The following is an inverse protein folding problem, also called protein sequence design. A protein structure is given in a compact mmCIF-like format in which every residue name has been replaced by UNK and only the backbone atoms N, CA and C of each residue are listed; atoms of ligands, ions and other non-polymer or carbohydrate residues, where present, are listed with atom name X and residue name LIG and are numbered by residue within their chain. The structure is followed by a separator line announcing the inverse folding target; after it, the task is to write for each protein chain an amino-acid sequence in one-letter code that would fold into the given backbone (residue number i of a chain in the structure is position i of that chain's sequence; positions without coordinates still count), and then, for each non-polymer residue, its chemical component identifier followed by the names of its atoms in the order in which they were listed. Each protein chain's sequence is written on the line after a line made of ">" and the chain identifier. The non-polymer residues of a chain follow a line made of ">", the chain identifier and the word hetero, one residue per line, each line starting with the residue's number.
data_IF_966064861755
#
_entry.id   IF_966064861755
#
_cell.length_a   1.000
_cell.length_b   1.000
_cell.length_c   1.000
_cell.angle_alpha   90.00
_cell.angle_beta   90.00
_cell.angle_gamma   90.00
#
_symmetry.space_group_name_H-M   'P 1'
#
loop_
_entity.id
_entity.type
_entity.pdbx_description
1 polymer ?
#
# COMPACT_ATOMS: atom_id res chain seq x y z
N UNK A 1 2.88 13.00 26.51
CA UNK A 1 3.00 14.76 26.27
C UNK A 1 3.75 15.05 27.69
N UNK A 2 3.32 14.84 29.03
CA UNK A 2 3.64 15.60 29.78
C UNK A 2 5.20 15.88 29.70
N UNK A 3 6.64 15.51 29.14
CA UNK A 3 7.81 15.17 28.98
C UNK A 3 8.11 16.99 27.88
N UNK A 4 7.08 16.62 27.46
CA UNK A 4 7.13 17.80 26.30
C UNK A 4 7.13 19.30 26.75
N UNK A 5 6.05 19.08 26.82
CA UNK A 5 5.43 20.05 27.97
C UNK A 5 6.64 20.67 29.23
N UNK A 6 6.58 19.93 30.06
CA UNK A 6 7.61 20.41 30.87
C UNK A 6 9.15 20.66 30.27
N UNK A 7 9.39 20.66 28.90
CA UNK A 7 10.65 20.48 28.33
C UNK A 7 10.60 21.26 27.03
N UNK A 8 9.50 22.37 27.28
CA UNK A 8 9.00 23.59 26.44
C UNK A 8 10.33 24.40 25.56
N UNK A 9 10.97 25.29 26.89
CA UNK A 9 12.03 26.19 26.71
C UNK A 9 13.17 25.32 25.84
N UNK A 10 13.83 24.31 26.70
CA UNK A 10 14.83 23.48 25.73
C UNK A 10 14.44 23.37 24.63
N UNK A 11 13.66 22.67 23.98
CA UNK A 11 13.38 22.19 22.75
C UNK A 11 13.13 23.16 21.71
N UNK A 12 12.65 24.31 22.49
CA UNK A 12 12.37 25.80 21.45
C UNK A 12 13.87 26.10 20.89
N UNK A 13 14.41 26.61 21.83
CA UNK A 13 16.09 27.11 21.93
C UNK A 13 16.65 25.72 20.79
N UNK A 14 16.69 24.93 21.43
CA UNK A 14 17.48 23.00 20.18
C UNK A 14 17.20 23.75 18.90
N UNK A 15 15.78 23.72 18.54
CA UNK A 15 15.33 23.82 17.75
C UNK A 15 16.01 25.52 16.83
N UNK A 16 15.73 26.50 17.48
CA UNK A 16 16.47 27.64 16.72
C UNK A 16 17.71 27.59 16.35
N UNK A 17 18.23 26.64 17.23
CA UNK A 17 19.94 26.59 16.64
C UNK A 17 20.24 25.52 15.82
N UNK A 18 19.25 24.46 15.13
CA UNK A 18 19.09 23.77 14.24
C UNK A 18 18.23 24.10 12.94
N UNK A 19 17.73 25.20 12.86
CA UNK A 19 16.31 25.55 11.98
C UNK A 19 17.43 26.98 11.45
N UNK A 20 17.32 27.21 10.13
CA UNK A 20 17.38 28.45 9.60
C UNK A 20 16.21 29.68 9.68
N UNK A 21 17.23 30.83 10.08
CA UNK A 21 16.60 31.69 11.11
C UNK A 21 15.09 32.13 10.29
N UNK A 22 14.80 31.91 9.15
CA UNK A 22 13.80 32.59 8.30
C UNK A 22 12.68 31.99 8.16
N UNK A 23 12.68 30.71 8.93
CA UNK A 23 11.54 29.76 9.28
C UNK A 23 11.24 29.35 11.00
N UNK A 24 12.22 30.37 11.77
CA UNK A 24 12.08 30.29 13.39
C UNK A 24 10.43 30.91 13.83
N UNK A 25 9.93 31.63 13.33
CA UNK A 25 8.15 32.24 13.36
C UNK A 25 7.24 30.85 13.54
N UNK A 26 7.56 29.84 12.58
CA UNK A 26 6.84 28.59 12.27
C UNK A 26 7.20 27.42 13.74
N UNK A 27 7.82 28.05 14.52
CA UNK A 27 8.65 26.91 15.84
C UNK A 27 7.71 26.62 16.58
N UNK A 28 6.85 27.75 17.11
CA UNK A 28 5.53 27.94 18.05
C UNK A 28 4.21 27.10 17.63
N UNK A 29 4.13 27.36 16.20
CA UNK A 29 3.03 26.82 15.44
C UNK A 29 2.61 25.47 15.65
N UNK A 30 4.24 25.04 14.99
CA UNK A 30 4.34 23.68 14.54
C UNK A 30 4.65 22.58 16.62
N UNK A 31 4.77 23.57 17.44
CA UNK A 31 5.31 23.25 18.51
C UNK A 31 3.30 22.33 19.38
N UNK A 32 2.81 24.09 19.22
CA UNK A 32 1.03 24.30 19.63
C UNK A 32 0.40 23.07 18.56
N UNK A 33 0.64 22.98 17.62
CA UNK A 33 -0.11 21.79 16.75
C UNK A 33 0.36 20.13 17.47
N UNK A 34 1.70 20.45 17.54
CA UNK A 34 2.10 18.82 17.95
C UNK A 34 1.69 18.47 19.02
N UNK A 35 1.48 19.86 20.37
CA UNK A 35 0.62 19.20 21.68
C UNK A 35 -0.71 19.10 21.55
N UNK A 36 -1.44 19.59 20.46
CA UNK A 36 -2.83 19.74 20.27
C UNK A 36 -3.65 18.27 20.25
N UNK A 37 -4.67 18.28 20.53
CA UNK A 37 -5.71 16.99 20.61
C UNK A 37 -6.11 16.42 19.32
N UNK A 38 -4.99 16.66 18.21
CA UNK A 38 -5.68 16.76 16.50
C UNK A 38 -4.52 16.69 16.03
N UNK A 39 -3.16 16.24 16.85
CA UNK A 39 -1.72 16.15 16.36
C UNK A 39 -1.93 14.56 15.82
N UNK A 40 -1.40 14.56 14.52
CA UNK A 40 -0.52 13.46 14.58
C UNK A 40 -0.26 12.39 15.25
N UNK A 41 0.59 12.63 16.43
CA UNK A 41 0.59 11.53 17.85
C UNK A 41 -0.60 11.47 18.26
N UNK A 42 -1.08 12.30 18.81
CA UNK A 42 -2.58 12.04 19.86
C UNK A 42 -3.68 11.06 19.03
N UNK A 43 -4.00 10.99 17.92
CA UNK A 43 -4.65 10.83 16.96
C UNK A 43 -4.30 8.81 16.75
N UNK A 44 -3.22 8.89 16.83
CA UNK A 44 -2.25 7.53 16.30
C UNK A 44 -2.00 6.86 17.28
N UNK A 45 -1.54 8.29 18.76
CA UNK A 45 -1.81 7.17 20.30
C UNK A 45 -3.50 6.13 20.55
N UNK A 46 -4.73 6.97 19.98
CA UNK A 46 -5.66 6.97 20.20
C UNK A 46 -6.31 5.42 19.09
N UNK A 47 -5.90 5.42 17.90
CA UNK A 47 -6.23 4.70 17.56
C UNK A 47 -5.08 3.47 18.36
N UNK A 48 -4.07 3.32 18.35
CA UNK A 48 -3.28 2.42 19.23
C UNK A 48 -3.79 2.08 20.48
N UNK A 49 -4.41 2.95 21.11
CA UNK A 49 -5.26 2.42 22.87
C UNK A 49 -6.59 1.66 22.22
N UNK A 50 -7.41 2.00 21.35
CA UNK A 50 -8.39 1.25 20.88
C UNK A 50 -8.55 -0.13 20.18
N UNK A 51 -7.35 -0.23 19.27
CA UNK A 51 -7.15 -1.25 19.20
C UNK A 51 -6.04 -2.68 20.39
N UNK A 52 -5.58 -1.97 21.30
CA UNK A 52 -4.72 -2.40 22.19
C UNK A 52 -6.39 -3.28 23.24
N UNK A 53 -6.82 -2.51 23.46
CA UNK A 53 -8.03 -2.90 23.94
C UNK A 53 -9.52 -3.64 23.40
N UNK A 54 -9.69 -3.70 22.18
CA UNK A 54 -10.24 -4.64 21.72
C UNK A 54 -9.60 -5.98 21.55
N UNK A 55 -8.21 -6.38 21.50
CA UNK A 55 -7.63 -7.17 21.99
C UNK A 55 -7.25 -8.14 23.13
N UNK A 56 -7.03 -6.88 24.21
CA UNK A 56 -7.60 -7.14 25.19
C UNK A 56 -8.76 -7.75 25.90
N UNK A 57 -10.04 -7.13 25.86
CA UNK A 57 -10.78 -7.68 25.98
C UNK A 57 -11.31 -9.06 25.03
N UNK A 58 -10.64 -9.09 24.14
CA UNK A 58 -11.35 -10.51 23.36
C UNK A 58 -9.84 -11.61 24.07
N UNK A 59 -8.98 -11.33 24.39
CA UNK A 59 -8.09 -11.91 25.48
C UNK A 59 -8.55 -12.41 26.37
N UNK A 60 -9.37 -11.41 27.47
CA UNK A 60 -9.76 -11.98 28.38
C UNK A 60 -11.18 -13.01 28.75
N UNK A 61 -11.95 -12.38 27.46
CA UNK A 61 -13.19 -13.34 27.11
C UNK A 61 -12.86 -14.87 27.02
N UNK A 62 -11.61 -14.96 26.22
CA UNK A 62 -11.34 -16.40 25.98
C UNK A 62 -10.70 -17.14 27.35
N UNK A 63 -10.14 -16.04 28.02
CA UNK A 63 -10.04 -17.05 29.07
C UNK A 63 -10.73 -17.20 30.25
N UNK A 64 -11.98 -16.89 29.94
CA UNK A 64 -13.20 -17.15 30.90
C UNK A 64 -13.57 -18.65 30.98
N UNK A 65 -13.16 -19.44 29.68
CA UNK A 65 -13.43 -20.84 28.96
C UNK A 65 -12.07 -21.43 29.15
N UNK A 66 -11.70 -22.62 29.65
CA UNK A 66 -10.23 -23.39 30.02
C UNK A 66 -10.05 -24.15 28.36
N UNK A 67 -11.29 -24.64 27.63
CA UNK A 67 -11.12 -25.18 26.45
C UNK A 67 -10.48 -24.22 25.46
N UNK A 68 -11.16 -22.75 25.78
CA UNK A 68 -10.69 -21.54 24.52
C UNK A 68 -9.10 -20.54 25.16
N UNK A 69 -8.20 -21.50 26.37
CA UNK A 69 -7.63 -20.78 26.83
C UNK A 69 -6.18 -20.62 25.71
N UNK A 70 -6.50 -21.51 25.21
CA UNK A 70 -5.31 -21.63 23.57
C UNK A 70 -5.58 -20.54 22.38
N UNK A 71 -6.74 -19.64 22.59
CA UNK A 71 -7.09 -18.81 21.62
C UNK A 71 -6.88 -17.28 22.01
N UNK A 72 -7.13 -17.47 24.09
CA UNK A 72 -6.42 -16.30 24.99
C UNK A 72 -5.02 -16.22 24.49
N UNK A 73 -3.83 -17.44 24.51
CA UNK A 73 -2.35 -17.39 24.30
C UNK A 73 -1.95 -16.69 23.05
N UNK A 74 -3.02 -16.90 21.93
CA UNK A 74 -2.59 -16.61 20.51
C UNK A 74 -2.80 -15.04 20.87
N UNK A 75 -3.79 -14.63 20.99
CA UNK A 75 -3.74 -12.59 20.77
C UNK A 75 -3.41 -12.38 21.89
N UNK A 76 -2.45 -13.20 22.88
CA UNK A 76 -1.56 -12.29 23.75
C UNK A 76 0.26 -12.39 23.07
N UNK A 77 -0.14 -13.40 21.91
CA UNK A 77 1.28 -12.83 21.08
C UNK A 77 1.25 -11.87 20.18
N UNK A 78 -0.16 -11.76 19.56
CA UNK A 78 -0.90 -10.41 18.88
C UNK A 78 -0.22 -9.38 19.67
N UNK A 79 -0.43 -9.32 20.82
CA UNK A 79 -0.66 -7.99 22.23
C UNK A 79 1.08 -7.70 22.18
N UNK A 80 1.67 -8.86 22.54
CA UNK A 80 3.01 -8.55 22.65
C UNK A 80 3.78 -8.45 21.45
N UNK A 81 3.74 -8.30 20.36
CA UNK A 81 3.64 -7.97 19.21
C UNK A 81 4.09 -6.57 18.88
N UNK A 82 2.68 -5.72 19.25
CA UNK A 82 2.60 -4.51 19.37
C UNK A 82 3.00 -3.78 20.14
N UNK A 83 3.15 -4.43 21.76
CA UNK A 83 3.61 -3.68 22.81
C UNK A 83 5.10 -3.35 22.62
N UNK A 84 6.00 -4.67 22.09
CA UNK A 84 7.53 -4.75 21.89
C UNK A 84 7.55 -4.08 20.92
N UNK A 85 7.05 -3.52 19.91
CA UNK A 85 7.68 -2.79 18.28
C UNK A 85 8.35 -1.72 19.07
N UNK A 86 8.98 -1.77 18.05
CA UNK A 86 10.61 -0.44 18.59
C UNK A 86 9.60 0.66 17.93
N UNK A 87 9.69 1.41 18.91
CA UNK A 87 9.07 2.92 19.06
C UNK A 87 9.65 3.95 17.94
N UNK A 88 10.82 3.78 17.79
CA UNK A 88 11.34 4.45 16.29
C UNK A 88 10.51 4.32 15.68
N UNK A 89 10.81 2.34 15.24
CA UNK A 89 10.38 1.85 13.86
C UNK A 89 8.68 1.99 13.72
N UNK A 90 7.95 2.28 14.61
CA UNK A 90 6.55 2.95 15.26
C UNK A 90 6.56 4.10 14.24
N UNK A 91 7.02 5.03 15.42
CA UNK A 91 6.56 6.60 15.17
C UNK A 91 7.17 6.40 13.33
N UNK A 92 7.98 6.29 13.12
CA UNK A 92 8.36 6.28 11.24
C UNK A 92 7.51 5.54 10.81
N UNK A 93 7.13 4.84 10.92
CA UNK A 93 5.95 3.96 10.02
C UNK A 93 4.55 4.86 10.23
N UNK A 94 4.00 5.84 11.31
CA UNK A 94 3.22 6.11 11.51
C UNK A 94 3.75 7.99 10.45
N UNK A 95 4.55 8.05 10.40
CA UNK A 95 4.64 9.41 9.70
C UNK A 95 5.11 10.47 10.85
N UNK A 96 4.92 10.14 11.91
CA UNK A 96 5.29 10.99 12.86
C UNK A 96 6.97 11.29 13.27
N UNK A 97 7.59 10.28 12.68
CA UNK A 97 9.44 10.96 12.51
C UNK A 97 9.12 10.68 11.15
N UNK A 98 10.42 11.36 10.64
CA UNK A 98 10.78 11.47 9.05
C UNK A 98 11.30 10.23 8.51
N UNK A 99 10.82 9.27 7.49
CA UNK A 99 11.21 8.10 6.81
C UNK A 99 12.36 8.02 6.33
N UNK A 100 12.94 9.35 5.86
CA UNK A 100 14.19 9.49 5.42
C UNK A 100 15.72 8.51 5.91
N UNK A 101 15.18 8.50 7.50
CA UNK A 101 16.81 8.25 8.13
C UNK A 101 16.76 6.63 8.41
N UNK A 102 15.63 6.25 8.62
CA UNK A 102 15.31 4.22 8.75
C UNK A 102 14.56 3.59 7.49
N UNK A 103 14.68 2.44 7.36
CA UNK A 103 14.47 1.66 6.17
C UNK A 103 13.32 0.81 6.99
N UNK A 104 12.04 1.59 7.42
CA UNK A 104 11.25 1.24 8.11
C UNK A 104 10.34 -0.30 7.67
N UNK A 105 9.77 0.07 6.29
CA UNK A 105 8.85 -0.67 5.48
C UNK A 105 10.26 -1.13 4.49
N UNK A 106 11.46 -1.68 4.92
CA UNK A 106 12.27 -2.25 4.19
C UNK A 106 12.28 -3.54 5.09
N UNK A 107 12.41 -4.78 3.95
CA UNK A 107 12.41 -5.75 4.09
C UNK A 107 13.73 -6.61 2.98
N UNK A 108 14.06 -7.91 3.55
CA UNK A 108 14.73 -8.79 3.11
C UNK A 108 14.56 -9.85 2.23
N UNK A 109 14.87 -10.13 1.07
CA UNK A 109 15.02 -11.77 0.52
C UNK A 109 16.45 -12.55 0.90
N UNK A 110 16.38 -12.92 1.87
CA UNK A 110 17.90 -14.05 2.74
C UNK A 110 17.75 -14.92 1.53
N UNK A 111 19.11 -14.82 1.04
CA UNK A 111 19.65 -15.82 0.05
C UNK A 111 21.14 -16.59 0.77
N UNK A 112 21.14 -16.88 2.23
CA UNK A 112 21.84 -18.08 2.72
C UNK A 112 20.61 -18.56 3.37
N UNK A 113 20.09 -20.01 3.28
CA UNK A 113 18.60 -20.27 4.06
C UNK A 113 19.22 -20.52 5.41
N UNK A 114 20.65 -21.16 5.69
CA UNK A 114 21.38 -21.84 6.69
C UNK A 114 21.99 -20.16 7.58
N UNK A 115 21.75 -19.00 7.31
CA UNK A 115 22.26 -17.89 8.21
C UNK A 115 20.50 -17.19 8.87
N UNK A 116 19.65 -17.91 8.76
CA UNK A 116 17.85 -17.84 9.28
C UNK A 116 18.29 -17.22 10.76
N UNK A 117 18.93 -18.19 11.15
CA UNK A 117 19.09 -18.33 12.80
C UNK A 117 20.15 -16.78 13.41
N UNK A 118 21.50 -16.61 12.26
CA UNK A 118 22.26 -15.30 12.60
C UNK A 118 21.40 -14.04 12.20
N UNK A 119 21.62 -13.35 13.26
CA UNK A 119 20.72 -11.75 13.29
C UNK A 119 21.74 -11.01 12.17
N UNK A 120 22.86 -11.59 12.02
CA UNK A 120 23.75 -11.10 10.94
C UNK A 120 24.17 -12.15 9.87
N UNK A 121 23.42 -12.38 9.72
CA UNK A 121 23.88 -13.51 8.46
C UNK A 121 25.18 -12.81 7.26
N UNK A 122 26.49 -13.79 7.11
CA UNK A 122 27.42 -13.16 6.53
C UNK A 122 27.24 -13.47 4.62
N UNK A 123 26.04 -13.26 4.24
CA UNK A 123 26.35 -13.26 3.01
C UNK A 123 26.38 -12.23 2.56
N UNK A 124 27.15 -12.06 1.62
CA UNK A 124 27.81 -11.01 0.91
C UNK A 124 26.94 -10.67 0.16
N UNK A 125 25.31 -11.06 -0.08
CA UNK A 125 24.50 -10.55 -1.18
C UNK A 125 23.35 -10.21 -0.35
N UNK A 126 22.93 -9.12 0.47
CA UNK A 126 21.77 -8.47 0.91
C UNK A 126 20.60 -7.84 -0.20
N UNK A 127 19.47 -8.74 -0.46
CA UNK A 127 18.80 -8.10 -1.61
C UNK A 127 17.27 -7.56 -0.34
N UNK A 128 17.60 -6.30 -0.43
CA UNK A 128 16.26 -5.28 0.14
C UNK A 128 15.80 -4.40 -0.51
N UNK A 129 14.19 -4.58 -0.46
CA UNK A 129 13.57 -3.79 -1.13
C UNK A 129 12.32 -2.92 0.13
N UNK A 130 11.58 -1.91 -0.66
CA UNK A 130 10.50 -1.74 0.12
C UNK A 130 9.37 -2.58 0.22
N UNK A 131 8.65 -3.05 1.16
CA UNK A 131 7.79 -3.98 1.60
C UNK A 131 5.93 -3.63 0.63
N UNK A 132 6.27 -2.42 -0.10
CA UNK A 132 5.34 -2.37 -1.13
C UNK A 132 5.37 -3.15 -2.30
N UNK A 133 6.86 -2.86 -2.76
CA UNK A 133 7.43 -3.35 -3.82
C UNK A 133 7.94 -5.10 -3.66
N UNK A 134 8.15 -5.38 -2.42
CA UNK A 134 8.41 -6.99 -2.26
C UNK A 134 7.47 -7.73 -2.04
N UNK A 135 5.87 -7.31 -1.80
CA UNK A 135 5.06 -7.74 -2.07
C UNK A 135 4.59 -8.64 -3.38
N UNK A 136 5.57 -8.17 -4.37
CA UNK A 136 5.50 -8.66 -5.78
C UNK A 136 6.70 -9.12 -6.21
N UNK A 137 7.93 -8.48 -5.73
CA UNK A 137 9.32 -9.25 -6.15
C UNK A 137 9.59 -10.48 -5.26
N UNK A 138 9.36 -10.70 -4.04
CA UNK A 138 9.83 -11.23 -3.13
C UNK A 138 8.70 -11.98 -3.02
N UNK A 139 7.35 -12.19 -3.44
CA UNK A 139 6.26 -13.17 -2.75
C UNK A 139 6.78 -14.70 -3.24
N UNK A 140 6.41 -15.22 -2.33
CA UNK A 140 6.98 -17.31 -2.85
C UNK A 140 6.62 -17.17 -4.31
N UNK A 141 7.28 -18.12 -5.19
CA UNK A 141 7.06 -18.15 -6.53
C UNK A 141 7.59 -17.18 -7.14
N UNK A 142 8.37 -15.89 -6.94
CA UNK A 142 8.52 -14.73 -7.80
C UNK A 142 10.95 -14.88 -7.66
N UNK A 143 11.05 -14.54 -8.82
CA UNK A 143 12.43 -14.87 -9.53
C UNK A 143 13.15 -13.68 -9.06
N UNK A 144 14.69 -13.91 -8.68
CA UNK A 144 14.95 -12.29 -8.70
C UNK A 144 16.43 -12.36 -9.17
N UNK A 145 16.87 -11.60 -9.99
CA UNK A 145 18.48 -12.05 -10.46
C UNK A 145 19.30 -11.22 -9.92
N UNK A 146 20.34 -11.57 -8.77
CA UNK A 146 21.45 -11.15 -8.33
C UNK A 146 22.75 -11.89 -8.86
N UNK A 147 23.67 -10.73 -8.77
CA UNK A 147 25.16 -11.89 -8.70
C UNK A 147 25.25 -12.81 -9.98
N UNK A 148 24.76 -12.67 -10.96
CA UNK A 148 24.74 -13.47 -12.49
C UNK A 148 23.48 -14.80 -12.12
N UNK A 149 23.23 -15.11 -10.37
CA UNK A 149 22.12 -16.29 -10.18
C UNK A 149 20.69 -15.87 -10.50
N UNK A 150 19.89 -16.57 -10.19
CA UNK A 150 18.56 -16.79 -10.24
C UNK A 150 17.90 -17.67 -9.01
N UNK A 151 17.81 -16.85 -8.37
CA UNK A 151 16.57 -16.90 -6.96
C UNK A 151 15.45 -16.96 -6.97
N UNK A 152 15.21 -18.33 -6.34
CA UNK A 152 13.42 -18.21 -6.09
C UNK A 152 13.25 -18.09 -4.73
N UNK A 153 11.97 -17.20 -4.47
CA UNK A 153 11.64 -17.26 -3.32
C UNK A 153 10.85 -18.42 -3.07
N UNK A 154 10.80 -19.10 -1.58
CA UNK A 154 10.18 -20.07 -1.60
C UNK A 154 9.09 -19.68 0.00
N UNK A 155 9.71 -19.00 1.13
CA UNK A 155 9.67 -19.08 1.84
C UNK A 155 8.86 -17.42 2.98
N UNK A 156 7.98 -17.10 3.29
CA UNK A 156 7.75 -15.75 3.96
C UNK A 156 8.31 -16.34 5.48
N UNK A 157 9.67 -15.23 5.88
CA UNK A 157 10.51 -15.98 7.44
C UNK A 157 9.19 -15.39 8.58
N UNK A 158 9.36 -16.07 9.33
CA UNK A 158 8.86 -16.40 10.63
C UNK A 158 9.03 -15.56 11.82
N UNK A 159 8.50 -14.75 12.29
CA UNK A 159 8.83 -13.89 13.39
C UNK A 159 9.92 -14.85 14.31
N UNK A 160 10.40 -13.79 15.29
CA UNK A 160 11.21 -14.22 16.48
C UNK A 160 10.17 -15.29 17.50
N UNK A 161 11.07 -16.17 18.33
CA UNK A 161 10.26 -16.97 18.85
C UNK A 161 9.51 -16.66 20.31
N UNK A 162 9.58 -15.19 20.23
CA UNK A 162 8.97 -14.13 21.22
C UNK A 162 7.55 -13.93 20.75
N UNK A 163 7.64 -13.80 19.48
CA UNK A 163 6.47 -13.30 18.63
C UNK A 163 5.02 -14.39 18.21
N UNK A 164 5.80 -15.56 17.85
CA UNK A 164 5.14 -16.93 17.27
C UNK A 164 4.02 -16.57 16.29
N UNK A 165 3.57 -15.43 15.77
CA UNK A 165 2.56 -15.12 14.88
C UNK A 165 3.15 -13.72 13.97
N UNK A 166 2.72 -14.38 13.07
CA UNK A 166 2.52 -13.12 11.77
C UNK A 166 1.50 -12.43 12.19
N UNK A 167 1.67 -10.45 11.78
CA UNK A 167 0.81 -9.74 12.02
C UNK A 167 -0.08 -9.81 10.23
N UNK A 168 -1.34 -10.65 11.20
CA UNK A 168 -2.33 -11.15 10.25
C UNK A 168 -3.79 -9.81 10.15
N UNK A 169 -4.25 -9.93 8.55
CA UNK A 169 -5.69 -9.37 8.25
C UNK A 169 -6.02 -9.79 7.57
N UNK A 170 -7.35 -9.78 7.80
CA UNK A 170 -8.54 -10.07 7.19
C UNK A 170 -9.13 -8.87 6.23
N UNK A 171 -9.54 -9.53 5.02
CA UNK A 171 -10.16 -8.40 4.06
C UNK A 171 -10.56 -8.75 3.23
N UNK A 172 -12.30 -8.15 2.53
CA UNK A 172 -12.69 -8.57 1.21
C UNK A 172 -13.08 -7.26 0.56
N UNK A 173 -12.90 -7.38 -0.53
CA UNK A 173 -13.17 -6.09 -1.53
C UNK A 173 -14.91 -5.74 -1.54
N UNK A 174 -15.50 -4.66 -1.33
CA UNK A 174 -16.90 -4.51 -1.55
C UNK A 174 -17.85 -5.23 -3.21
N UNK A 175 -18.19 -6.01 -3.43
CA UNK A 175 -18.80 -6.34 -4.23
C UNK A 175 -19.40 -5.19 -5.15
N UNK A 176 -20.27 -3.96 -4.80
CA UNK A 176 -21.19 -2.97 -5.17
C UNK A 176 -19.84 -2.28 -6.22
N UNK A 177 -20.43 -2.23 -7.86
CA UNK A 177 -19.45 -2.23 -8.76
C UNK A 177 -18.67 -0.91 -8.41
N UNK A 178 -20.36 0.48 -7.79
CA UNK A 178 -19.78 1.87 -7.35
C UNK A 178 -19.27 1.98 -6.59
N UNK A 179 -18.76 0.92 -5.63
CA UNK A 179 -18.02 1.08 -4.39
C UNK A 179 -16.66 0.35 -4.36
N UNK A 180 -16.37 -0.46 -4.57
CA UNK A 180 -14.81 -1.44 -4.69
C UNK A 180 -14.47 -1.28 -3.33
N UNK A 181 -14.51 -0.69 -2.22
CA UNK A 181 -13.85 -0.40 -1.09
C UNK A 181 -13.33 -1.49 -0.78
N UNK A 182 -11.47 -1.86 -0.53
CA UNK A 182 -11.40 -2.72 0.17
C UNK A 182 -12.01 -2.59 2.00
N UNK A 183 -12.38 -3.11 2.49
CA UNK A 183 -12.42 -3.51 3.78
C UNK A 183 -10.96 -4.27 4.70
N UNK A 184 -10.49 -3.78 5.56
CA UNK A 184 -9.93 -4.36 6.37
C UNK A 184 -10.04 -4.38 7.75
N UNK A 185 -9.37 -5.45 8.77
CA UNK A 185 -9.49 -5.66 10.18
C UNK A 185 -8.19 -6.62 9.99
N UNK A 186 -7.72 -6.50 11.65
CA UNK A 186 -7.06 -7.14 11.90
C UNK A 186 -7.54 -8.25 12.44
N UNK A 187 -6.90 -10.07 11.95
CA UNK A 187 -6.99 -10.89 12.12
C UNK A 187 -6.75 -11.82 13.66
N UNK A 188 -7.23 -11.63 14.50
CA UNK A 188 -7.32 -12.79 15.59
C UNK A 188 -8.48 -13.55 16.04
N UNK A 189 -8.40 -14.82 16.51
CA UNK A 189 -8.90 -15.91 16.98
C UNK A 189 -10.89 -14.71 17.68
N UNK A 190 -11.70 -14.82 17.09
CA UNK A 190 -13.08 -14.35 17.56
C UNK A 190 -13.26 -12.80 16.95
N UNK A 191 -12.38 -12.16 16.11
CA UNK A 191 -12.07 -11.31 15.76
C UNK A 191 -14.07 -10.55 14.94
N UNK A 192 -14.53 -9.68 14.85
CA UNK A 192 -16.13 -9.22 14.19
C UNK A 192 -15.67 -9.65 12.90
N UNK A 193 -17.31 -10.96 12.66
CA UNK A 193 -17.31 -10.79 11.09
C UNK A 193 -17.63 -8.94 10.37
N UNK A 194 -17.18 -9.31 9.27
CA UNK A 194 -16.85 -8.32 8.27
C UNK A 194 -18.46 -8.25 7.38
N UNK A 195 -19.88 -7.75 7.92
CA UNK A 195 -20.85 -8.12 7.14
C UNK A 195 -21.56 -7.25 6.72
N UNK A 196 -20.85 -5.74 6.74
CA UNK A 196 -21.55 -4.54 5.67
C UNK A 196 -20.11 -3.94 5.29
N UNK A 197 -19.92 -3.34 3.92
CA UNK A 197 -18.69 -2.49 3.76
C UNK A 197 -19.05 -1.66 4.34
N UNK A 198 -17.26 -0.99 5.15
CA UNK A 198 -17.60 0.46 5.55
C UNK A 198 -18.19 1.79 5.09
N UNK A 199 -18.19 1.66 3.56
CA UNK A 199 -18.12 3.28 2.62
C UNK A 199 -20.01 2.71 2.15
N UNK A 200 -20.18 2.04 1.61
CA UNK A 200 -21.93 1.93 0.76
C UNK A 200 -22.66 0.98 1.73
N UNK A 201 -22.22 0.89 3.33
CA UNK A 201 -22.76 -0.59 3.94
C UNK A 201 -23.70 -1.80 3.15
N UNK A 202 -23.02 -2.00 1.92
CA UNK A 202 -23.57 -3.64 1.24
C UNK A 202 -22.99 -4.21 2.06
N UNK A 203 -24.00 -5.33 1.89
CA UNK A 203 -23.37 -6.81 2.79
C UNK A 203 -22.23 -7.68 1.89
N UNK A 204 -21.36 -7.43 2.45
CA UNK A 204 -20.23 -8.51 2.06
C UNK A 204 -20.14 -10.31 1.92
N UNK A 205 -19.62 -10.75 1.11
CA UNK A 205 -19.73 -12.14 1.33
C UNK A 205 -18.76 -12.84 2.62
N UNK A 206 -18.89 -13.40 3.80
CA UNK A 206 -18.06 -14.13 4.33
C UNK A 206 -17.44 -15.16 3.52
N UNK A 207 -17.48 -15.85 3.15
CA UNK A 207 -16.75 -16.99 1.95
C UNK A 207 -15.92 -16.00 1.13
N UNK A 208 -15.80 -14.76 1.00
CA UNK A 208 -15.06 -13.84 0.14
C UNK A 208 -13.93 -13.37 1.11
N UNK A 209 -14.13 -13.34 2.44
CA UNK A 209 -13.31 -12.67 3.42
C UNK A 209 -11.96 -13.89 3.17
N UNK A 210 -10.50 -12.70 3.22
CA UNK A 210 -9.38 -13.73 3.00
C UNK A 210 -8.42 -12.98 3.79
N UNK A 211 -7.76 -13.96 4.57
CA UNK A 211 -6.68 -13.58 5.73
C UNK A 211 -5.40 -12.99 4.64
N UNK A 212 -4.73 -12.19 4.92
CA UNK A 212 -3.27 -11.74 4.40
C UNK A 212 -2.23 -11.83 5.55
N UNK A 213 -0.98 -11.83 5.14
CA UNK A 213 0.07 -12.13 6.29
C UNK A 213 0.97 -10.38 5.42
N UNK A 214 1.17 -9.91 6.78
CA UNK A 214 2.14 -8.71 6.68
C UNK A 214 3.38 -9.06 6.83
N UNK A 215 3.97 -9.23 5.63
CA UNK A 215 5.45 -10.12 6.52
C UNK A 215 6.38 -9.26 6.55
N UNK A 216 6.65 -8.42 7.38
CA UNK A 216 7.63 -7.42 7.87
C UNK A 216 8.57 -8.28 8.35
N UNK A 217 9.41 -9.22 8.60
CA UNK A 217 10.21 -9.80 8.39
C UNK A 217 11.07 -10.32 7.19
N UNK A 218 10.30 -10.46 6.30
CA UNK A 218 10.91 -10.43 5.02
C UNK A 218 10.76 -12.25 4.38
N UNK A 219 11.61 -12.63 3.58
CA UNK A 219 11.46 -13.81 2.10
C UNK A 219 12.33 -14.43 2.59
N UNK A 220 12.62 -15.65 2.26
CA UNK A 220 13.71 -16.77 2.22
C UNK A 220 13.67 -17.44 0.91
N UNK A 221 15.18 -17.29 0.10
CA UNK A 221 15.07 -18.23 -1.26
C UNK A 221 15.00 -20.01 -0.62
N UNK A 222 14.12 -20.57 -2.10
CA UNK A 222 14.66 -22.04 -2.33
C UNK A 222 16.33 -22.13 -2.04
N UNK A 223 16.78 -23.67 -1.25
CA UNK A 223 17.80 -23.68 -1.07
C UNK A 223 18.66 -24.37 -2.75
N UNK A 224 17.87 -24.26 -3.41
CA UNK A 224 18.45 -24.37 -5.41
C UNK A 224 18.12 -23.23 -5.60
N UNK A 225 19.40 -22.62 -6.36
CA UNK A 225 19.78 -21.37 -6.63
C UNK A 225 20.37 -21.90 -7.59
N UNK A 226 19.95 -21.14 -9.25
CA UNK A 226 20.41 -21.32 -10.62
C UNK A 226 20.92 -20.32 -11.50
N UNK A 227 21.74 -20.64 -12.53
CA UNK A 227 22.72 -19.57 -13.11
C UNK A 227 21.29 -18.52 -13.54
N UNK A 228 21.39 -17.13 -13.78
CA UNK A 228 20.63 -16.55 -14.76
C UNK A 228 21.04 -16.91 -16.43
N UNK A 229 19.34 -16.69 -16.91
CA UNK A 229 19.33 -17.06 -17.75
C UNK A 229 18.71 -15.93 -19.20
N UNK A 230 18.67 -15.60 -20.09
CA UNK A 230 17.86 -14.84 -20.58
C UNK A 230 16.32 -14.59 -20.59
N UNK A 231 16.07 -15.86 -19.82
CA UNK A 231 14.47 -15.71 -20.02
C UNK A 231 14.20 -14.98 -18.31
N UNK A 232 13.13 -14.27 -19.06
CA UNK A 232 12.29 -12.94 -18.19
C UNK A 232 12.48 -13.93 -16.58
N UNK A 233 12.69 -13.05 -15.26
CA UNK A 233 11.82 -13.86 -13.81
C UNK A 233 10.86 -13.91 -13.98
N UNK A 234 10.56 -15.20 -13.29
CA UNK A 234 8.76 -15.27 -12.79
C UNK A 234 8.23 -14.26 -11.84
N UNK A 235 7.32 -13.44 -11.98
CA UNK A 235 6.36 -12.69 -10.83
C UNK A 235 5.20 -13.03 -10.47
N UNK A 236 4.88 -13.44 -9.16
CA UNK A 236 3.58 -13.68 -8.58
C UNK A 236 2.68 -12.46 -8.94
N UNK A 237 1.66 -12.43 -8.70
CA UNK A 237 0.35 -11.67 -9.23
C UNK A 237 1.25 -9.88 -8.52
N UNK A 238 1.13 -8.97 -9.61
CA UNK A 238 1.55 -7.78 -8.49
C UNK A 238 0.33 -7.54 -8.28
N UNK A 239 0.94 -6.95 -6.67
CA UNK A 239 -0.37 -6.47 -5.74
C UNK A 239 -1.37 -5.36 -6.12
N UNK A 240 -2.66 -5.70 -6.33
CA UNK A 240 -3.32 -4.63 -6.61
C UNK A 240 -3.55 -3.62 -5.19
N UNK A 241 -3.23 -1.92 -5.66
CA UNK A 241 -3.40 -1.36 -4.83
C UNK A 241 -4.82 -0.20 -4.17
N UNK A 242 -5.08 -0.17 -3.06
CA UNK A 242 -6.39 -0.12 -3.03
C UNK A 242 -6.49 1.35 -2.00
N UNK A 243 -7.26 2.46 -2.36
CA UNK A 243 -7.30 3.37 -1.14
C UNK A 243 -7.88 2.84 -0.17
N UNK A 244 -7.70 3.05 0.83
CA UNK A 244 -8.01 3.00 2.23
C UNK A 244 -8.89 4.10 2.32
N UNK A 245 -7.99 5.55 2.62
CA UNK A 245 -8.65 6.74 3.11
C UNK A 245 -8.64 6.67 4.75
N UNK A 246 -8.18 7.69 5.92
CA UNK A 246 -8.05 8.42 7.02
C UNK A 246 -9.09 9.74 7.02
N UNK A 247 -9.10 10.21 5.92
CA UNK A 247 -9.52 11.80 6.24
C UNK A 247 -8.21 12.37 7.24
N UNK A 248 -7.08 12.63 7.01
CA UNK A 248 -6.39 12.96 7.70
C UNK A 248 -6.33 14.38 6.87
N UNK A 249 -5.26 15.18 7.88
CA UNK A 249 -5.04 17.21 7.07
C UNK A 249 -4.89 16.96 5.70
N UNK A 250 -6.20 18.05 5.30
CA UNK A 250 -6.18 18.22 4.05
C UNK A 250 -5.28 19.78 3.30
N UNK A 251 -4.45 19.55 2.88
CA UNK A 251 -3.46 20.21 2.22
C UNK A 251 -3.91 21.30 1.27
N UNK A 252 -4.68 20.99 0.36
CA UNK A 252 -5.57 21.72 -0.54
C UNK A 252 -6.66 21.47 -0.82
N UNK A 253 -8.08 21.82 -1.69
CA UNK A 253 -8.99 21.48 -1.91
C UNK A 253 -9.48 22.31 -3.39
N UNK A 254 -9.64 22.71 -3.99
CA UNK A 254 -10.36 23.22 -4.78
C UNK A 254 -10.80 22.77 -6.97
N UNK A 255 -11.98 23.42 -7.04
CA UNK A 255 -12.31 22.83 -8.04
C UNK A 255 -11.44 24.00 -9.60
N UNK A 256 -11.49 22.82 -10.76
CA UNK A 256 -11.02 23.39 -11.56
C UNK A 256 -12.04 24.12 -12.26
N UNK A 257 -12.07 25.12 -13.63
CA UNK A 257 -13.08 25.32 -14.72
C UNK A 257 -13.43 24.35 -15.39
N UNK A 258 -12.46 23.18 -15.63
CA UNK A 258 -12.66 22.18 -16.35
C UNK A 258 -13.32 20.77 -15.76
N UNK A 259 -14.31 21.33 -14.43
CA UNK A 259 -15.04 20.41 -14.17
C UNK A 259 -14.83 18.92 -13.44
N UNK A 260 -13.61 19.05 -13.02
CA UNK A 260 -12.44 18.48 -11.83
C UNK A 260 -12.37 19.10 -10.48
N UNK A 261 -12.60 17.78 -9.77
CA UNK A 261 -11.94 18.70 -8.15
C UNK A 261 -10.48 17.67 -8.01
N UNK A 262 -9.95 18.89 -7.30
CA UNK A 262 -8.33 18.24 -7.49
C UNK A 262 -8.62 18.62 -6.04
N UNK A 263 -7.94 17.36 -4.84
CA UNK A 263 -7.91 17.46 -3.36
C UNK A 263 -6.49 16.75 -3.01
N UNK A 264 -5.69 17.71 -2.32
CA UNK A 264 -4.29 17.06 -1.75
C UNK A 264 -4.60 16.78 0.14
N UNK A 265 -3.87 15.51 -0.14
CA UNK A 265 -3.71 14.92 1.73
C UNK A 265 -2.69 14.84 2.37
N UNK A 266 -2.33 14.58 2.88
CA UNK A 266 -0.99 14.49 3.46
C UNK A 266 -1.00 12.97 4.25
N UNK A 267 -0.38 11.88 4.34
CA UNK A 267 -0.08 10.81 5.08
C UNK A 267 -1.29 10.10 4.89
N UNK A 268 -1.89 9.86 3.97
CA UNK A 268 -3.41 9.06 3.76
C UNK A 268 -2.81 7.67 3.78
N UNK A 269 -3.63 6.84 4.38
CA UNK A 269 -3.90 5.00 3.81
C UNK A 269 -4.27 4.60 2.83
N UNK A 270 -3.38 3.54 2.40
CA UNK A 270 -3.07 2.98 1.13
C UNK A 270 -3.13 1.07 1.60
N UNK A 271 -3.49 0.06 0.78
CA UNK A 271 -3.35 -0.98 0.96
C UNK A 271 -2.45 -1.29 -0.12
N UNK A 272 -1.57 -2.27 -0.17
CA UNK A 272 -1.52 -3.61 -1.24
C UNK A 272 -1.74 -4.37 -0.93
N UNK A 273 -2.26 -5.20 -1.63
CA UNK A 273 -2.60 -6.76 -1.68
C UNK A 273 -2.25 -7.97 -2.71
N UNK A 274 -1.10 -8.62 -2.48
CA UNK A 274 -1.03 -9.57 -3.19
C UNK A 274 -2.01 -10.95 -3.48
N UNK A 275 -2.67 -10.68 -4.57
CA UNK A 275 -3.98 -11.61 -3.96
C UNK A 275 -3.99 -13.00 -5.19
N UNK A 276 -2.44 -13.55 -5.15
CA UNK A 276 -1.76 -14.86 -5.61
C UNK A 276 -2.55 -15.40 -4.26
N UNK A 277 -2.90 -16.49 -4.28
CA UNK A 277 -3.10 -17.67 -3.04
C UNK A 277 -2.64 -18.62 -2.96
N UNK A 278 -1.65 -18.40 -1.53
CA UNK A 278 -0.54 -18.75 -1.01
C UNK A 278 -1.10 -19.67 0.05
N UNK A 279 -0.41 -21.51 -0.72
CA UNK A 279 -0.48 -22.24 0.65
C UNK A 279 0.86 -22.05 1.55
N UNK A 280 0.86 -21.40 2.60
CA UNK A 280 1.68 -21.48 3.92
C UNK A 280 1.44 -22.14 4.80
N UNK A 281 2.83 -23.41 5.21
CA UNK A 281 3.56 -24.12 6.74
C UNK A 281 3.31 -22.77 7.89
N UNK A 282 2.00 -22.79 8.92
CA UNK A 282 2.20 -22.17 9.99
C UNK A 282 3.62 -22.59 10.52
N UNK A 283 4.32 -23.14 10.79
CA UNK A 283 5.20 -23.51 11.71
C UNK A 283 7.20 -23.25 11.17
N UNK A 284 7.00 -23.35 9.84
CA UNK A 284 7.77 -22.85 9.17
C UNK A 284 8.11 -21.68 8.04
N UNK A 285 6.58 -21.52 7.32
CA UNK A 285 7.36 -20.25 6.61
C UNK A 285 7.03 -20.71 5.41
N UNK A 286 7.29 -22.08 5.13
CA UNK A 286 7.33 -22.79 3.51
C UNK A 286 5.72 -22.34 2.83
N UNK A 287 5.88 -21.72 1.57
CA UNK A 287 4.93 -21.27 0.95
C UNK A 287 5.13 -21.75 -0.78
N UNK A 288 3.89 -21.93 -1.31
CA UNK A 288 4.23 -22.27 -2.66
C UNK A 288 2.51 -21.32 -2.88
N UNK A 289 2.61 -20.92 -4.65
CA UNK A 289 1.58 -20.59 -5.17
C UNK A 289 0.73 -21.85 -5.95
N UNK A 290 -0.73 -21.98 -5.05
CA UNK A 290 -1.62 -23.41 -6.16
C UNK A 290 -2.64 -22.98 -6.66
N UNK A 291 -3.03 -22.96 -7.72
CA UNK A 291 -4.29 -22.86 -8.60
C UNK A 291 -5.84 -23.84 -8.16
N UNK A 292 -5.09 -25.09 -7.50
CA UNK A 292 -5.54 -25.92 -7.20
C UNK A 292 -5.99 -26.51 -5.61
N UNK A 293 -7.18 -25.97 -5.59
CA UNK A 293 -7.75 -26.22 -3.71
C UNK A 293 -8.55 -27.36 -3.39
N UNK A 294 -9.06 -28.46 -3.78
CA UNK A 294 -9.78 -29.55 -3.62
C UNK A 294 -9.35 -29.93 -2.66
N UNK A 295 -7.99 -30.14 -2.24
CA UNK A 295 -7.16 -30.99 -1.39
C UNK A 295 -6.26 -30.42 -0.61
N UNK A 296 -6.63 -30.61 0.86
CA UNK A 296 -5.90 -30.56 1.91
C UNK A 296 -4.75 -31.14 1.69
N UNK A 297 -3.44 -30.13 1.07
CA UNK A 297 -2.10 -30.56 0.27
C UNK A 297 -1.39 -31.10 1.98
N UNK A 298 -2.19 -32.06 2.59
CA UNK A 298 -0.70 -32.47 3.05
C UNK A 298 0.57 -32.90 2.60
N UNK A 299 1.70 -32.04 3.03
CA UNK A 299 2.63 -31.87 1.88
C UNK A 299 4.14 -31.99 2.94
N UNK A 300 4.73 -32.97 2.57
CA UNK A 300 6.61 -33.54 3.43
C UNK A 300 7.08 -31.92 2.58
N UNK A 301 7.87 -31.19 3.38
CA UNK A 301 8.70 -29.95 2.71
C UNK A 301 9.89 -30.01 3.94
N UNK A 302 11.01 -29.25 3.55
CA UNK A 302 11.94 -29.02 4.69
C UNK A 302 11.33 -27.32 4.80
N UNK A 303 11.71 -26.85 6.35
CA UNK A 303 12.36 -25.72 6.75
C UNK A 303 13.39 -25.12 5.95
N UNK A 304 13.60 -23.85 6.11
CA UNK A 304 14.61 -22.88 5.45
C UNK A 304 15.86 -23.19 5.94
N UNK A 305 15.90 -23.84 7.31
CA UNK A 305 17.59 -25.08 7.49
C UNK A 305 17.95 -25.91 6.81
N UNK A 306 16.92 -26.64 5.65
CA UNK A 306 17.33 -28.02 4.96
C UNK A 306 16.73 -29.16 6.31
N UNK A 307 15.91 -28.95 7.16
CA UNK A 307 15.73 -29.87 8.13
C UNK A 307 14.16 -30.14 7.26
N UNK A 308 13.34 -31.82 7.20
CA UNK A 308 12.15 -31.80 7.36
C UNK A 308 11.37 -30.93 8.39
N UNK A 309 10.14 -30.32 7.92
CA UNK A 309 9.37 -29.84 8.98
C UNK A 309 8.39 -31.03 9.84
N UNK A 310 7.85 -30.50 10.80
CA UNK A 310 7.00 -31.71 11.53
C UNK A 310 5.54 -31.57 11.12
N UNK A 311 5.33 -30.08 10.66
CA UNK A 311 3.75 -29.83 10.28
C UNK A 311 3.51 -30.04 8.73
N UNK A 312 2.89 -30.62 8.45
CA UNK A 312 2.35 -31.06 7.08
C UNK A 312 1.18 -30.78 6.36
N UNK A 313 0.36 -29.51 7.45
CA UNK A 313 -1.14 -28.46 7.35
C UNK A 313 -0.07 -27.29 6.54
N UNK A 314 -0.86 -26.56 5.89
CA UNK A 314 -1.07 -25.68 4.90
C UNK A 314 -2.31 -24.77 5.45
N UNK A 315 -2.22 -23.60 5.27
CA UNK A 315 -3.17 -22.70 5.86
C UNK A 315 -3.34 -21.74 4.08
N UNK A 316 -4.22 -21.33 4.04
CA UNK A 316 -4.40 -20.21 2.21
C UNK A 316 -4.39 -18.78 3.26
N UNK A 317 -3.42 -18.45 2.49
CA UNK A 317 -3.13 -16.76 2.86
C UNK A 317 -3.19 -16.12 1.91
N UNK A 318 -3.04 -14.90 1.86
CA UNK A 318 -2.39 -13.85 0.83
C UNK A 318 -1.43 -12.91 1.49
N UNK A 319 -0.53 -12.44 0.80
CA UNK A 319 0.08 -11.38 1.38
C UNK A 319 -0.15 -10.15 1.25
N UNK A 320 -0.14 -9.16 1.93
CA UNK A 320 -0.35 -7.22 1.55
C UNK A 320 0.44 -6.92 2.36
N UNK A 321 0.21 -5.65 2.44
CA UNK A 321 0.74 -4.12 3.71
C UNK A 321 -0.43 -3.34 3.37
N UNK A 322 -0.08 -2.34 4.38
CA UNK A 322 -0.27 -1.02 4.08
C UNK A 322 0.25 -0.05 5.20
N UNK A 323 0.43 0.81 4.02
CA UNK A 323 1.43 2.16 3.86
C UNK A 323 0.45 3.56 3.88
N UNK A 324 1.34 4.46 4.68
CA UNK A 324 0.86 5.65 5.09
C UNK A 324 1.63 6.72 3.85
N UNK A 325 1.28 7.82 3.07
CA UNK A 325 2.17 8.62 2.02
C UNK A 325 1.11 9.34 1.45
N UNK A 326 1.59 10.89 0.90
CA UNK A 326 0.60 11.95 0.82
C UNK A 326 0.31 11.68 -0.82
N UNK A 327 -1.42 11.71 -0.69
CA UNK A 327 -2.09 11.37 -1.80
C UNK A 327 -2.78 12.84 -2.49
N UNK A 328 -2.83 12.97 -4.20
CA UNK A 328 -3.22 13.76 -4.69
C UNK A 328 -4.40 13.60 -5.75
N UNK A 329 -5.81 13.59 -5.22
CA UNK A 329 -6.81 13.20 -5.76
C UNK A 329 -7.26 14.15 -6.93
N UNK A 330 -7.93 13.43 -8.44
CA UNK A 330 -8.71 14.49 -9.12
C UNK A 330 -9.86 13.88 -9.33
N UNK A 331 -11.23 13.98 -9.02
CA UNK A 331 -12.62 13.45 -9.03
C UNK A 331 -13.32 13.94 -10.25
N UNK A 332 -13.76 13.08 -10.77
CA UNK A 332 -14.79 13.49 -11.81
C UNK A 332 -16.23 13.01 -11.34
N UNK A 333 -16.80 13.95 -12.05
CA UNK A 333 -18.35 13.56 -11.53
C UNK A 333 -19.46 13.01 -12.43
N UNK A 334 -18.63 11.96 -12.77
CA UNK A 334 -19.11 10.63 -13.41
C UNK A 334 -18.60 9.21 -13.11
N UNK A 335 -19.41 8.18 -13.39
CA UNK A 335 -18.64 7.07 -12.58
C UNK A 335 -18.34 6.87 -14.27
N UNK A 336 -16.80 6.10 -14.07
CA UNK A 336 -16.33 5.50 -15.00
C UNK A 336 -16.07 3.89 -14.70
N UNK A 337 -16.50 3.33 -15.80
CA UNK A 337 -15.88 1.50 -15.51
C UNK A 337 -14.38 1.79 -15.62
N UNK A 338 -14.02 0.50 -15.06
CA UNK A 338 -12.67 0.10 -14.37
C UNK A 338 -11.70 0.15 -15.76
N UNK A 339 -11.81 0.24 -16.84
CA UNK A 339 -11.10 0.19 -18.00
C UNK A 339 -11.10 1.64 -18.16
N UNK A 340 -12.22 1.97 -18.78
CA UNK A 340 -11.85 3.26 -18.84
C UNK A 340 -10.98 4.57 -18.23
N UNK A 341 -11.31 4.28 -16.51
CA UNK A 341 -10.76 4.84 -15.32
C UNK A 341 -9.06 4.41 -15.24
N UNK A 342 -8.76 3.38 -15.56
CA UNK A 342 -7.18 2.67 -15.76
C UNK A 342 -7.12 3.50 -16.70
N UNK A 343 -7.63 3.56 -18.02
CA UNK A 343 -6.49 4.06 -19.34
C UNK A 343 -6.53 5.52 -19.39
N UNK A 344 -7.44 6.05 -18.50
CA UNK A 344 -7.21 7.40 -18.44
C UNK A 344 -6.05 7.65 -17.49
N UNK A 345 -5.94 6.87 -16.07
CA UNK A 345 -4.89 7.02 -15.38
C UNK A 345 -3.64 6.82 -15.53
N UNK A 346 -3.16 5.99 -16.43
CA UNK A 346 -2.06 5.76 -16.99
C UNK A 346 -1.75 7.02 -17.69
N UNK A 347 -3.06 7.35 -18.90
CA UNK A 347 -2.36 8.07 -19.61
C UNK A 347 -1.72 9.57 -18.95
N UNK A 348 -2.69 9.97 -17.63
CA UNK A 348 -2.22 11.16 -16.68
C UNK A 348 -1.16 10.88 -16.28
N UNK A 349 -0.72 9.54 -15.82
CA UNK A 349 0.59 9.07 -14.99
C UNK A 349 1.92 9.21 -16.04
N UNK A 350 1.53 8.84 -17.26
CA UNK A 350 2.79 8.99 -18.53
C UNK A 350 2.97 10.48 -18.71
N UNK A 351 1.90 11.41 -18.45
CA UNK A 351 1.39 12.74 -18.91
C UNK A 351 2.36 13.71 -17.82
N UNK A 352 1.86 13.35 -16.68
CA UNK A 352 2.49 14.11 -15.45
C UNK A 352 4.36 13.68 -15.13
N UNK A 353 4.64 12.43 -15.61
CA UNK A 353 5.78 12.10 -15.52
C UNK A 353 6.83 12.82 -17.05
N UNK A 354 6.22 13.01 -17.70
CA UNK A 354 6.97 13.45 -18.79
C UNK A 354 6.78 15.59 -18.80
N UNK A 355 5.69 16.13 -17.89
CA UNK A 355 5.38 17.33 -18.28
C UNK A 355 6.45 17.53 -16.37
N UNK A 356 6.42 16.91 -15.62
CA UNK A 356 7.37 17.18 -14.57
C UNK A 356 8.70 16.91 -14.51
N UNK A 357 9.38 15.83 -15.39
CA UNK A 357 10.38 15.32 -15.38
C UNK A 357 10.72 14.29 -14.60
N UNK A 358 9.34 13.64 -13.94
CA UNK A 358 9.78 12.87 -12.86
C UNK A 358 10.00 11.04 -13.33
N UNK A 359 11.09 10.36 -13.19
CA UNK A 359 10.66 9.35 -13.36
C UNK A 359 9.74 8.42 -13.26
N UNK A 360 9.28 7.54 -14.46
CA UNK A 360 8.05 7.01 -14.14
C UNK A 360 7.74 6.19 -13.30
N UNK A 361 8.49 5.38 -12.53
CA UNK A 361 8.32 4.62 -11.60
C UNK A 361 8.86 4.82 -10.00
N UNK A 362 8.24 6.45 -10.23
CA UNK A 362 8.30 7.42 -8.47
C UNK A 362 7.03 7.20 -8.38
N UNK A 363 6.24 7.44 -9.52
CA UNK A 363 4.91 8.24 -9.31
C UNK A 363 3.75 6.69 -9.65
N UNK A 364 2.88 6.60 -8.70
CA UNK A 364 1.88 5.64 -9.46
C UNK A 364 0.30 5.96 -9.09
N UNK A 365 -0.62 5.33 -8.98
CA UNK A 365 -1.72 5.66 -8.68
C UNK A 365 -2.66 4.49 -9.05
N UNK A 366 -4.17 4.81 -8.56
CA UNK A 366 -5.12 3.96 -8.35
C UNK A 366 -6.38 4.04 -8.38
N UNK A 367 -7.66 3.85 -8.40
CA UNK A 367 -9.26 3.83 -8.52
C UNK A 367 -10.09 3.75 -7.48
N UNK A 368 -10.46 5.27 -7.00
CA UNK A 368 -11.37 4.87 -5.51
C UNK A 368 -12.49 5.40 -6.12
N UNK A 369 -14.02 4.99 -5.92
CA UNK A 369 -15.59 5.20 -5.86
C UNK A 369 -16.17 6.12 -4.77
N UNK A 370 -16.38 7.05 -5.38
CA UNK A 370 -17.01 7.93 -4.25
C UNK A 370 -18.50 7.46 -4.23
N UNK A 371 -18.99 6.45 -3.61
CA UNK A 371 -20.08 5.93 -3.49
C UNK A 371 -21.26 7.43 -3.11
N UNK A 372 -22.09 7.95 -4.00
CA UNK A 372 -23.37 8.15 -3.20
C UNK A 372 -24.70 7.69 -3.36
N UNK A 373 -25.08 7.43 -2.29
CA UNK A 373 -26.23 7.04 -2.10
C UNK A 373 -27.81 7.73 -2.65
N UNK A 374 -27.55 8.85 -3.24
CA UNK A 374 -28.33 9.59 -4.33
C UNK A 374 -28.26 9.20 -5.68
N UNK A 375 -27.12 8.36 -6.06
CA UNK A 375 -26.69 7.35 -7.24
C UNK A 375 -26.40 7.88 -8.31
N UNK A 376 -25.45 8.82 -8.05
CA UNK A 376 -24.50 9.82 -8.84
C UNK A 376 -23.42 9.47 -8.06
N UNK A 377 -22.35 7.95 -8.39
CA UNK A 377 -21.37 8.09 -8.24
C UNK A 377 -20.02 8.61 -8.96
N UNK A 378 -19.29 9.08 -8.35
CA UNK A 378 -18.03 9.81 -9.11
C UNK A 378 -16.55 9.01 -8.87
N UNK A 379 -15.29 9.41 -9.94
CA UNK A 379 -14.67 8.49 -10.02
C UNK A 379 -13.51 9.49 -9.76
N UNK A 380 -12.75 8.92 -8.91
CA UNK A 380 -11.20 9.26 -7.83
C UNK A 380 -10.19 8.61 -8.44
N UNK A 381 -9.15 9.48 -9.37
CA UNK A 381 -8.22 8.87 -9.36
C UNK A 381 -6.85 9.49 -7.93
N UNK A 382 -6.41 8.69 -7.63
CA UNK A 382 -5.48 8.47 -6.50
C UNK A 382 -4.42 8.06 -7.06
N UNK A 383 -3.33 9.35 -6.72
CA UNK A 383 -2.12 9.72 -7.41
C UNK A 383 -1.26 9.31 -5.90
N UNK A 384 -0.16 8.75 -6.18
CA UNK A 384 0.84 9.14 -4.91
C UNK A 384 2.30 8.55 -5.33
N UNK A 385 3.40 9.35 -4.52
CA UNK A 385 5.04 8.79 -5.02
C UNK A 385 4.91 7.32 -4.10
N UNK A 386 5.95 6.43 -5.13
CA UNK A 386 6.04 5.13 -4.72
C UNK A 386 7.69 5.28 -4.15
N UNK A 387 8.08 6.58 -4.35
CA UNK A 387 9.45 6.48 -3.44
C UNK A 387 9.03 6.09 -1.63
N UNK A 388 10.08 5.62 -0.86
CA UNK A 388 9.13 5.41 0.54
C UNK A 388 9.79 6.76 1.01
N UNK A 389 8.72 7.37 1.57
CA UNK A 389 9.04 8.85 2.10
C UNK A 389 8.29 10.00 1.68
N UNK A 390 7.96 9.37 0.18
CA UNK A 390 7.17 10.31 -0.84
C UNK A 390 8.32 11.32 -1.13
N UNK A 391 8.49 11.11 -2.67
CA UNK A 391 9.36 12.39 -3.64
C UNK A 391 8.96 13.80 -3.23
N UNK A 392 7.66 14.12 -3.03
CA UNK A 392 6.87 15.08 -3.25
C UNK A 392 6.57 15.49 -4.38
N UNK A 393 6.19 14.24 -5.31
CA UNK A 393 5.76 14.90 -6.72
C UNK A 393 4.71 15.01 -6.70
N UNK A 394 3.50 14.11 -6.35
CA UNK A 394 2.01 14.01 -6.33
C UNK A 394 1.93 15.48 -5.05
N UNK A 395 2.62 15.98 -4.27
CA UNK A 395 2.58 16.76 -3.49
C UNK A 395 2.47 18.57 -4.43
N UNK A 396 3.48 18.27 -5.01
CA UNK A 396 4.06 19.36 -6.31
C UNK A 396 2.81 18.94 -7.12
N UNK A 397 2.18 18.50 -7.98
CA UNK A 397 0.45 18.22 -8.47
C UNK A 397 -0.34 18.91 -7.82
N UNK A 398 -0.62 18.50 -6.55
CA UNK A 398 -1.74 19.23 -5.78
C UNK A 398 -1.63 21.12 -5.73
N UNK A 399 -0.27 21.35 -5.62
CA UNK A 399 0.27 22.79 -5.18
C UNK A 399 0.54 23.64 -6.80
N UNK A 400 -0.08 22.43 -7.48
CA UNK A 400 0.22 22.89 -9.39
C UNK A 400 -0.51 24.31 -9.33
N UNK A 401 -0.74 25.02 -10.66
CA UNK A 401 -1.66 26.27 -11.22
C UNK A 401 -2.33 25.18 -12.02
N UNK A 402 -3.70 25.94 -12.13
CA UNK A 402 -4.41 25.04 -12.87
C UNK A 402 -3.80 25.45 -14.50
N UNK A 403 -3.25 26.07 -14.67
CA UNK A 403 -2.19 26.17 -15.91
C UNK A 403 -1.05 24.69 -16.15
N UNK A 404 -0.48 24.80 -15.23
CA UNK A 404 0.27 23.81 -15.06
C UNK A 404 -0.27 22.37 -15.03
N UNK A 405 -1.42 21.87 -14.63
CA UNK A 405 -2.35 20.98 -14.63
C UNK A 405 -3.04 20.61 -16.11
N UNK A 406 -3.43 21.97 -16.65
CA UNK A 406 -3.63 21.67 -17.96
C UNK A 406 -2.63 21.34 -18.99
N UNK A 407 -1.63 21.69 -18.78
CA UNK A 407 0.04 21.58 -19.27
C UNK A 407 0.54 19.71 -18.69
N UNK A 408 -0.07 19.53 -17.94
CA UNK A 408 -0.43 18.03 -17.96
C UNK A 408 -1.00 16.93 -18.14
N UNK A 409 -2.47 17.52 -18.92
CA UNK A 409 -3.41 16.71 -19.53
C UNK A 409 -3.09 16.89 -20.84
N UNK A 410 -2.34 18.19 -21.94
CA UNK A 410 -2.12 18.58 -22.80
C UNK A 410 -1.33 17.16 -22.93
N UNK A 411 0.27 16.84 -22.67
CA UNK A 411 1.20 15.89 -22.94
C UNK A 411 0.22 14.54 -22.45
N UNK A 412 -0.16 14.61 -21.62
CA UNK A 412 -1.49 12.88 -21.76
C UNK A 412 -1.83 12.56 -23.01
N UNK A 413 -2.74 13.83 -23.54
CA UNK A 413 -3.63 13.63 -24.85
C UNK A 413 -2.60 13.55 -25.85
N UNK A 414 -1.82 14.49 -25.90
CA UNK A 414 -0.99 14.38 -27.20
C UNK A 414 -0.13 12.99 -27.30
N UNK A 415 0.05 12.30 -26.30
CA UNK A 415 0.64 11.47 -26.07
C UNK A 415 -0.46 9.92 -26.51
N UNK A 416 -1.32 10.07 -25.78
CA UNK A 416 -2.45 9.18 -26.55
C UNK A 416 -3.25 9.24 -27.93
N UNK A 417 -3.07 10.81 -28.18
CA UNK A 417 -3.85 10.47 -30.03
C UNK A 417 -2.25 10.84 -30.78
N UNK A 418 -1.70 10.75 -30.42
CA UNK A 418 -0.51 10.76 -31.50
C UNK A 418 0.10 9.18 -31.83
N UNK A 419 -0.55 8.60 -30.71
CA UNK A 419 0.05 6.52 -30.99
C UNK A 419 -0.59 6.32 -32.11
N UNK A 420 0.07 4.91 -32.73
CA UNK A 420 -0.15 4.72 -33.89
C UNK A 420 -0.84 3.36 -33.92
N UNK A 421 -0.88 2.91 -32.75
CA UNK A 421 -1.88 1.69 -31.91
C UNK A 421 -3.65 1.67 -32.34
N UNK A 422 -3.91 0.33 -32.63
CA UNK A 422 -4.98 0.72 -32.87
C UNK A 422 -5.54 1.68 -31.59
N UNK A 423 -7.14 2.10 -31.80
CA UNK A 423 -7.74 2.96 -30.89
C UNK A 423 -8.32 1.87 -29.73
N UNK A 424 -8.81 1.11 -29.45
CA UNK A 424 -9.65 0.23 -28.99
C UNK A 424 -8.58 -1.24 -28.29
N UNK A 425 -7.17 -0.64 -28.46
CA UNK A 425 -5.72 -0.90 -27.86
C UNK A 425 -5.04 0.23 -27.37
N UNK A 426 -3.95 -0.32 -26.35
CA UNK A 426 -2.59 0.21 -25.84
C UNK A 426 -1.57 -0.71 -26.01
N UNK A 427 -0.50 0.08 -26.12
CA UNK A 427 1.13 -0.15 -26.43
C UNK A 427 1.97 0.49 -25.29
N UNK A 428 3.42 -0.03 -25.73
CA UNK A 428 4.20 0.20 -24.94
C UNK A 428 5.05 2.33 -24.87
N UNK A 429 4.02 2.80 -26.08
CA UNK A 429 4.54 3.99 -26.34
C UNK A 429 3.62 4.74 -26.01
N UNK A 430 2.03 4.42 -25.63
CA UNK A 430 1.04 5.08 -24.78
C UNK A 430 0.56 4.74 -23.53
N UNK A 431 -0.34 3.31 -22.77
CA UNK A 431 -0.49 3.46 -21.67
C UNK A 431 0.25 2.05 -21.21
N UNK A 432 0.77 1.28 -21.65
CA UNK A 432 1.26 -0.11 -21.73
C UNK A 432 2.94 0.04 -20.83
N UNK A 433 3.17 -0.49 -19.78
CA UNK A 433 4.38 -0.59 -19.30
C UNK A 433 4.64 -1.99 -18.09
N UNK A 434 5.70 -2.18 -18.18
CA UNK A 434 6.06 -2.84 -16.62
C UNK A 434 5.17 -3.85 -15.81
N UNK A 435 4.71 -2.26 -15.34
CA UNK A 435 3.94 -2.25 -14.62
C UNK A 435 2.66 -2.64 -14.09
N UNK A 436 2.07 -2.63 -15.30
CA UNK A 436 0.78 -2.80 -15.77
C UNK A 436 0.39 -4.21 -16.28
N UNK A 437 1.08 -4.89 -16.60
CA UNK A 437 1.40 -5.71 -17.18
C UNK A 437 -0.48 -6.85 -17.26
N UNK A 438 -0.87 -6.61 -16.28
CA UNK A 438 -2.00 -7.64 -15.84
C UNK A 438 -3.27 -7.00 -16.70
N UNK A 439 -2.84 -5.69 -16.61
CA UNK A 439 -4.43 -4.60 -17.24
C UNK A 439 -4.22 -4.79 -19.17
N UNK A 440 -2.96 -4.84 -19.59
CA UNK A 440 -2.72 -5.08 -20.76
C UNK A 440 -3.82 -4.79 -21.76
N UNK A 441 -4.38 -5.92 -21.68
CA UNK A 441 -5.60 -6.45 -21.97
C UNK A 441 -6.86 -5.59 -22.09
N UNK A 442 -6.96 -4.95 -21.25
CA UNK A 442 -8.17 -4.17 -20.42
C UNK A 442 -7.79 -2.55 -20.99
N UNK A 443 -6.75 -2.15 -21.66
CA UNK A 443 -6.53 -0.87 -21.74
C UNK A 443 -6.37 -0.20 -22.76
N UNK A 444 -7.68 0.51 -23.10
CA UNK A 444 -7.89 1.14 -24.68
C UNK A 444 -7.87 2.86 -24.52
N UNK A 445 -6.62 2.99 -25.64
CA UNK A 445 -6.13 4.55 -25.71
C UNK A 445 -7.61 5.49 -25.94
N UNK A 446 -8.18 4.83 -26.81
CA UNK A 446 -9.83 5.44 -26.83
C UNK A 446 -10.23 6.25 -25.46
N UNK A 447 -10.59 5.75 -24.49
CA UNK A 447 -10.97 5.65 -23.82
C UNK A 447 -10.18 7.17 -22.74
N UNK A 448 -9.22 7.31 -22.93
CA UNK A 448 -8.27 8.38 -22.64
C UNK A 448 -8.25 9.90 -23.51
N UNK A 449 -8.60 9.27 -24.48
CA UNK A 449 -8.75 10.94 -26.04
C UNK A 449 -10.15 10.92 -25.74
N UNK A 450 -11.21 10.13 -25.53
CA UNK A 450 -12.49 10.95 -25.24
C UNK A 450 -12.54 11.48 -23.94
N UNK A 451 -11.80 11.31 -23.01
CA UNK A 451 -11.18 12.29 -21.70
C UNK A 451 -11.11 13.46 -22.06
N UNK A 452 -10.16 13.61 -22.50
CA UNK A 452 -9.57 14.47 -22.65
C UNK A 452 -10.03 15.68 -23.52
N UNK A 453 -10.66 15.15 -24.78
CA UNK A 453 -11.32 16.01 -25.57
C UNK A 453 -12.46 16.58 -24.89
N UNK A 454 -13.08 15.78 -23.72
CA UNK A 454 -14.12 16.46 -23.00
C UNK A 454 -13.20 17.38 -22.31
N UNK A 455 -12.48 17.14 -21.20
CA UNK A 455 -11.92 18.12 -20.37
C UNK A 455 -11.43 20.09 -21.51
N UNK A 456 -10.91 19.72 -22.11
CA UNK A 456 -10.09 20.64 -23.43
C UNK A 456 -11.81 21.16 -23.81
N UNK A 457 -12.33 20.26 -24.62
CA UNK A 457 -13.99 21.59 -24.76
C UNK A 457 -14.40 22.01 -23.42
N UNK A 458 -14.25 21.92 -22.33
CA UNK A 458 -15.25 22.30 -20.80
C UNK A 458 -14.49 23.17 -20.45
N UNK A 459 -12.93 23.14 -20.91
CA UNK A 459 -12.36 24.65 -20.96
C UNK A 459 -12.20 25.60 -21.55
N UNK A 460 -12.16 25.02 -23.04
CA UNK A 460 -12.63 26.68 -23.93
C UNK A 460 -13.92 27.00 -23.98
N UNK A 461 -15.09 26.38 -23.67
CA UNK A 461 -16.56 26.77 -23.11
C UNK A 461 -16.56 27.67 -22.31
N UNK A 462 -15.28 27.58 -20.97
CA UNK A 462 -15.54 28.10 -19.69
C UNK A 462 -14.86 29.53 -19.86
N UNK A 463 -13.70 29.42 -21.05
CA UNK A 463 -13.45 30.53 -21.35
C UNK A 463 -13.83 31.40 -22.34
N UNK A 464 -14.97 31.33 -22.82
CA UNK A 464 -15.97 31.76 -23.66
C UNK A 464 -17.02 32.55 -22.49
N UNK A 465 -17.65 31.54 -21.91
CA UNK A 465 -18.33 32.17 -21.16
C UNK A 465 -17.75 33.33 -19.74
N UNK A 466 -16.69 33.10 -19.54
CA UNK A 466 -16.28 33.72 -17.96
C UNK A 466 -15.40 34.83 -18.79
N UNK A 467 -15.57 35.40 -19.65
CA UNK A 467 -15.51 36.87 -20.43
C UNK A 467 -16.45 37.82 -20.44
N UNK A 468 -18.08 37.58 -19.86
CA UNK A 468 -19.28 38.25 -19.58
C UNK A 468 -18.64 39.39 -18.22
#
# INVERSE_FOLDING_TARGET
>A
MAYVRDNKENMINHLQNIIPSGIHHKIEDWYSTYLSDRSIFMEDRSQYLAEVEELVEAMEEFKQDDNKLYLANRISFSLRKIREKNILNYLSARNILPKYGFPIDSVELITDPSSVETTFGQGELRLQRDLMQAISEYAPGSQVIADGKLYTSQYIKRPPQKVKEWDEWDFVQCENPECGHLNLHRHYPGAPTMDKCGICQHALSQQKVKTMIKPEYGFIISPEVKKAGSKKPIRTHRGDIYYIGEQKELLDERSLSIGLDLKSMSNDELAVVNNSQFMVCSSCGFSEVSSDFSKQKIKIHNAPNGRKCPNETFTRKSIGHTFKTDVTTLSVNDYLSWEQAYSILYAMLEGLSKAFLIERNDVDGTIDYIYSRSGNSSTRFILFDTVPGGAGHVRRLGKATEEEILDVFKVSYDLVKNCHCDENTACYSCLQNYRNQVMHDSLERRFAVDFFDRVFYDYEKFQINGVK
#
